data_IF_604618371881
#
_entry.id   IF_604618371881
#
_cell.length_a   1.000
_cell.length_b   1.000
_cell.length_c   1.000
_cell.angle_alpha   90.00
_cell.angle_beta   90.00
_cell.angle_gamma   90.00
#
_symmetry.space_group_name_H-M   'P 1'
#
loop_
_entity.id
_entity.type
_entity.pdbx_description
1 polymer ?
#
# COMPACT_ATOMS: atom_id res chain seq x y z
N UNK A 1 5.18 9.38 14.30
CA UNK A 1 3.64 10.37 13.14
C UNK A 1 3.18 9.51 12.56
N UNK A 2 1.86 9.79 12.48
CA UNK A 2 1.16 9.20 11.76
C UNK A 2 1.19 9.86 10.12
N UNK A 3 1.62 8.89 8.74
CA UNK A 3 1.42 9.28 7.46
C UNK A 3 0.69 8.72 6.50
N UNK A 4 -0.34 9.46 5.98
CA UNK A 4 -1.33 8.89 5.00
C UNK A 4 -0.45 8.19 4.15
N UNK A 5 -1.02 7.12 3.41
CA UNK A 5 -0.17 6.31 2.39
C UNK A 5 -1.40 6.07 1.80
N UNK A 6 -0.76 5.18 -0.05
CA UNK A 6 -1.38 4.35 -0.11
C UNK A 6 -0.83 3.07 -0.38
N UNK A 7 -0.93 1.90 0.24
CA UNK A 7 -0.07 0.63 0.54
C UNK A 7 -0.68 -0.41 -0.57
N UNK A 8 0.40 -0.63 -1.14
CA UNK A 8 0.56 -1.68 -1.99
C UNK A 8 0.66 -2.65 -1.87
N UNK A 9 -0.47 -4.12 -1.82
CA UNK A 9 0.27 -5.28 -1.61
C UNK A 9 -0.18 -6.60 -2.57
N UNK A 10 0.21 -7.50 -2.80
CA UNK A 10 0.23 -8.55 -3.59
C UNK A 10 -0.33 -9.81 -2.65
N UNK A 11 -1.41 -10.78 -3.32
CA UNK A 11 -1.90 -11.95 -3.05
C UNK A 11 -0.33 -13.17 -3.55
N UNK A 12 -1.22 -14.16 -3.34
CA UNK A 12 -0.06 -15.29 -3.68
C UNK A 12 -0.08 -16.12 -5.09
N UNK A 13 -0.75 -15.33 -5.93
CA UNK A 13 -0.71 -15.50 -7.46
C UNK A 13 -0.65 -13.90 -7.83
N UNK A 14 0.36 -12.74 -7.02
CA UNK A 14 0.53 -11.49 -8.03
C UNK A 14 -0.29 -10.61 -8.13
N UNK A 15 -1.49 -10.57 -8.03
CA UNK A 15 -2.91 -10.09 -7.80
C UNK A 15 -2.57 -8.55 -6.87
N UNK A 16 -2.47 -7.26 -7.37
CA UNK A 16 -2.24 -5.90 -6.48
C UNK A 16 -3.52 -5.40 -5.85
N UNK A 17 -3.35 -5.08 -4.83
CA UNK A 17 -4.53 -4.35 -3.95
C UNK A 17 -3.90 -2.99 -3.36
N UNK A 18 -4.34 -1.90 -3.89
CA UNK A 18 -3.84 -0.89 -3.27
C UNK A 18 -5.37 -0.16 -2.00
N UNK A 19 -4.90 0.41 -1.14
CA UNK A 19 -5.40 0.76 -0.03
C UNK A 19 -4.87 1.82 0.61
N UNK A 20 -5.67 3.41 0.85
CA UNK A 20 -5.56 4.14 1.72
C UNK A 20 -4.67 3.87 3.30
N UNK A 21 -3.83 3.94 3.63
CA UNK A 21 -3.68 3.60 5.12
C UNK A 21 -2.68 4.68 5.98
N UNK A 22 -3.21 5.14 6.58
CA UNK A 22 -1.94 5.78 8.15
C UNK A 22 -1.46 4.76 8.73
N UNK A 23 -0.04 5.14 8.28
CA UNK A 23 0.84 4.09 8.78
C UNK A 23 1.40 5.13 10.00
N UNK A 24 2.07 4.43 11.18
CA UNK A 24 3.04 4.73 12.00
C UNK A 24 4.71 5.41 11.19
N UNK A 25 4.85 6.11 11.33
CA UNK A 25 5.96 6.38 10.98
C UNK A 25 6.91 6.92 12.46
N UNK A 26 7.93 5.77 12.97
CA UNK A 26 8.76 6.07 13.56
C UNK A 26 10.28 6.10 12.96
N UNK A 27 11.37 6.21 13.95
CA UNK A 27 12.87 6.49 13.45
C UNK A 27 13.03 5.27 12.99
N UNK A 28 13.17 4.13 13.48
CA UNK A 28 13.69 2.72 13.57
C UNK A 28 13.02 2.04 13.03
N UNK A 29 11.19 2.53 13.28
CA UNK A 29 10.16 1.23 12.64
C UNK A 29 9.27 1.75 12.09
N UNK A 30 8.84 1.23 11.37
CA UNK A 30 7.51 1.85 10.74
C UNK A 30 6.39 0.40 10.72
N UNK A 31 5.34 1.11 11.26
CA UNK A 31 4.05 0.19 11.73
C UNK A 31 2.93 0.02 10.72
N UNK A 32 2.45 -0.79 10.60
CA UNK A 32 1.20 -0.79 9.44
C UNK A 32 0.03 -1.67 10.29
N UNK A 33 -0.99 -1.19 10.53
CA UNK A 33 -2.15 -1.78 11.22
C UNK A 33 -3.35 -1.70 10.70
N UNK A 34 -3.61 -2.72 9.51
CA UNK A 34 -4.76 -2.82 8.76
C UNK A 34 -5.39 -3.72 9.78
N UNK A 35 -6.93 -2.90 9.79
CA UNK A 35 -8.51 -4.16 9.65
C UNK A 35 -7.80 -5.43 9.30
N UNK A 36 -7.96 -6.19 9.99
CA UNK A 36 -8.02 -7.81 9.97
C UNK A 36 -9.25 -8.41 8.75
N UNK A 37 -10.08 -7.67 8.12
CA UNK A 37 -11.38 -8.20 7.64
C UNK A 37 -10.50 -7.67 6.40
N UNK A 38 -9.74 -7.05 5.74
CA UNK A 38 -9.08 -6.47 4.84
C UNK A 38 -8.30 -7.17 3.74
N UNK A 39 -8.01 -6.96 2.26
CA UNK A 39 -7.33 -7.72 1.33
C UNK A 39 -6.07 -7.22 1.88
N UNK A 40 -5.45 -5.84 2.58
CA UNK A 40 -3.81 -5.54 2.79
C UNK A 40 -3.95 -6.16 4.13
N UNK A 41 -4.56 -7.25 4.84
CA UNK A 41 -4.16 -7.61 5.80
C UNK A 41 -3.79 -9.31 5.58
N UNK A 42 -4.97 -9.75 4.96
CA UNK A 42 -4.62 -10.75 4.33
C UNK A 42 -3.16 -10.76 3.38
N UNK A 43 -3.12 -9.97 2.95
CA UNK A 43 -2.00 -10.17 1.90
C UNK A 43 -0.42 -10.41 2.66
N UNK A 44 -0.56 -9.44 3.69
CA UNK A 44 0.47 -8.68 4.16
C UNK A 44 0.92 -10.26 4.94
N UNK A 45 -0.46 -10.73 5.57
CA UNK A 45 0.17 -12.06 6.77
C UNK A 45 0.65 -13.11 5.59
N UNK A 46 0.13 -13.33 4.81
CA UNK A 46 0.54 -14.06 3.83
C UNK A 46 1.81 -14.08 3.37
N UNK A 47 2.48 -12.60 2.24
CA UNK A 47 3.75 -12.65 2.13
C UNK A 47 4.47 -11.65 2.11
N UNK A 48 4.59 -11.27 3.49
CA UNK A 48 5.26 -10.68 4.69
C UNK A 48 5.90 -9.60 3.98
N UNK A 49 5.27 -9.12 3.03
CA UNK A 49 5.63 -7.78 1.92
C UNK A 49 4.40 -6.54 1.57
N UNK A 50 4.83 -5.78 1.45
CA UNK A 50 4.22 -4.31 1.30
C UNK A 50 5.10 -3.00 0.78
N UNK A 51 3.82 -2.63 0.31
CA UNK A 51 4.70 -1.30 -0.48
C UNK A 51 3.81 -0.05 -0.33
N UNK A 52 4.72 0.79 0.37
CA UNK A 52 4.47 2.37 0.75
C UNK A 52 4.47 3.27 0.11
N UNK A 53 3.36 3.72 -0.36
CA UNK A 53 3.51 5.14 -1.64
C UNK A 53 3.29 6.46 -0.79
N UNK A 54 3.97 7.27 -0.89
CA UNK A 54 3.73 8.51 -0.63
C UNK A 54 3.33 9.59 -1.84
N UNK A 55 1.91 9.83 -1.90
CA UNK A 55 1.55 10.38 -3.45
C UNK A 55 0.60 12.13 -2.48
N UNK A 56 0.83 12.88 -3.35
CA UNK A 56 -0.12 14.30 -3.15
C UNK A 56 -1.46 14.08 -3.74
N UNK A 57 -1.35 13.32 -4.53
CA UNK A 57 -2.79 12.91 -5.54
C UNK A 57 -4.09 12.04 -4.67
N UNK A 58 -4.54 13.25 -3.93
CA UNK A 58 -6.23 12.95 -2.64
C UNK A 58 -6.79 12.29 -4.19
N UNK A 59 -6.79 12.19 -4.97
CA UNK A 59 -8.08 11.41 -6.22
C UNK A 59 -7.85 10.29 -5.80
N UNK A 60 -6.27 9.37 -5.76
CA UNK A 60 -6.27 8.36 -5.66
C UNK A 60 -6.41 7.37 -4.29
N UNK A 61 -6.31 8.26 -3.59
CA UNK A 61 -6.90 8.16 -1.77
C UNK A 61 -8.73 7.97 -2.44
N UNK A 62 -9.30 8.71 -2.43
CA UNK A 62 -10.48 8.81 -2.62
C UNK A 62 -11.19 7.70 -3.40
N UNK A 63 -10.95 7.23 -4.22
CA UNK A 63 -11.08 6.22 -4.78
C UNK A 63 -10.36 4.53 -4.62
N UNK A 64 -9.80 4.94 -3.95
CA UNK A 64 -8.80 3.16 -3.24
C UNK A 64 -9.69 2.97 -2.37
N UNK A 65 -10.32 4.57 -1.46
CA UNK A 65 -11.13 3.92 -0.12
C UNK A 65 -12.50 4.11 -0.51
N UNK A 66 -13.56 4.11 -1.65
CA UNK A 66 -14.76 3.90 -1.69
C UNK A 66 -14.93 2.62 -2.67
N UNK A 67 -13.77 1.94 -3.58
CA UNK A 67 -13.80 0.72 -4.60
C UNK A 67 -12.23 0.47 -4.86
N UNK A 68 -12.07 -0.58 -5.58
CA UNK A 68 -10.89 -1.47 -5.99
C UNK A 68 -10.06 -0.99 -7.15
N UNK A 69 -9.71 -0.12 -7.33
CA UNK A 69 -9.58 0.98 -8.44
C UNK A 69 -8.06 -0.22 -8.76
N UNK A 70 -7.70 -0.32 -9.80
CA UNK A 70 -6.56 -0.37 -10.43
C UNK A 70 -5.59 0.55 -10.86
N UNK A 71 -4.94 1.57 -10.21
CA UNK A 71 -3.27 2.36 -10.95
C UNK A 71 -2.10 1.77 -12.02
N UNK A 72 -1.88 2.72 -12.87
CA UNK A 72 -0.36 2.30 -12.89
C UNK A 72 0.79 2.10 -12.18
N UNK A 73 1.89 0.97 -12.67
CA UNK A 73 2.60 0.55 -11.47
C UNK A 73 3.86 0.69 -11.80
N UNK A 74 4.84 0.49 -11.32
CA UNK A 74 6.35 -0.24 -11.34
C UNK A 74 6.31 -0.87 -10.90
N UNK A 75 7.97 -2.10 -11.13
CA UNK A 75 7.96 -2.75 -10.11
C UNK A 75 8.79 -2.46 -8.55
N UNK A 76 8.84 -2.90 -7.76
CA UNK A 76 9.46 -2.51 -6.58
C UNK A 76 10.87 -3.26 -6.76
N UNK A 77 11.82 -2.43 -6.52
CA UNK A 77 13.14 -2.51 -6.43
C UNK A 77 13.44 -4.07 -5.40
N UNK A 78 13.16 -3.95 -3.69
CA UNK A 78 13.65 -4.30 -2.80
C UNK A 78 12.43 -5.56 -2.41
N UNK A 79 11.38 -5.22 -2.51
CA UNK A 79 10.66 -6.51 -2.43
C UNK A 79 9.62 -6.93 -3.37
N UNK A 80 9.21 -8.02 -3.37
CA UNK A 80 7.96 -8.25 -4.23
C UNK A 80 6.83 -7.62 -3.98
N UNK A 81 6.77 -6.73 -4.85
CA UNK A 81 5.66 -5.54 -4.58
C UNK A 81 6.09 -4.88 -5.75
N UNK A 82 5.00 -3.91 -5.76
CA UNK A 82 4.90 -2.87 -6.54
C UNK A 82 4.82 -1.48 -6.46
N UNK A 83 5.02 -0.29 -7.05
CA UNK A 83 5.37 0.83 -6.37
C UNK A 83 4.21 2.01 -7.42
N UNK A 84 3.60 2.98 -7.10
CA UNK A 84 2.41 3.44 -7.68
C UNK A 84 3.51 4.55 -8.31
N UNK A 85 3.19 4.68 -10.34
CA UNK A 85 3.76 5.81 -10.84
C UNK A 85 4.17 7.36 -10.17
N UNK A 86 2.58 7.16 -9.59
CA UNK A 86 2.28 8.55 -8.83
C UNK A 86 3.14 8.92 -7.51
N UNK A 87 3.83 7.84 -7.01
CA UNK A 87 4.78 8.13 -5.78
C UNK A 87 5.78 9.14 -6.27
N UNK A 88 5.30 10.24 -4.81
CA UNK A 88 6.63 11.37 -4.53
C UNK A 88 8.18 10.71 -5.13
N UNK A 89 9.32 11.39 -5.69
CA UNK A 89 10.51 11.09 -5.06
C UNK A 89 11.46 11.72 -4.83
#
# INVERSE_FOLDING_TARGET
MIIETIVTSLDSAGTINFAPMGVEWGEETIVLKPFLETTTFRNVTATRTAVLNLTDDVLIFARGAISSPQFPTVPAVVVNGVVLDAACT
#
